data_IF_766917479316
#
_entry.id   IF_766917479316
#
_cell.length_a   1.000
_cell.length_b   1.000
_cell.length_c   1.000
_cell.angle_alpha   90.00
_cell.angle_beta   90.00
_cell.angle_gamma   90.00
#
_symmetry.space_group_name_H-M   'P 1'
#
loop_
_entity.id
_entity.type
_entity.pdbx_description
1 polymer ?
#
# COMPACT_ATOMS: atom_id res chain seq x y z
N UNK A 1 5.82 -33.65 9.77
CA UNK A 1 4.76 -33.71 10.35
C UNK A 1 4.40 -33.10 11.61
N UNK A 2 4.05 -32.01 12.09
CA UNK A 2 3.18 -31.01 12.32
C UNK A 2 2.12 -31.30 13.31
N UNK A 3 1.79 -31.97 13.96
CA UNK A 3 0.59 -32.24 14.98
C UNK A 3 -0.11 -31.03 15.53
N UNK A 4 -0.96 -31.01 14.54
CA UNK A 4 -2.69 -29.84 15.12
C UNK A 4 -3.04 -30.38 16.06
N UNK A 5 -3.49 -29.69 17.20
CA UNK A 5 -3.68 -29.90 18.27
C UNK A 5 -5.44 -29.47 18.40
N UNK A 6 -6.18 -30.74 18.08
CA UNK A 6 -7.52 -30.26 17.70
C UNK A 6 -8.39 -30.29 19.55
N UNK A 7 -9.03 -28.88 19.40
CA UNK A 7 -9.80 -28.74 20.68
C UNK A 7 -11.33 -28.88 20.05
N UNK A 8 -12.12 -29.51 20.91
CA UNK A 8 -14.16 -29.61 20.22
C UNK A 8 -14.40 -29.07 21.60
N UNK A 9 -15.47 -27.89 21.27
CA UNK A 9 -16.48 -27.23 22.18
C UNK A 9 -17.47 -27.81 22.62
N UNK A 10 -18.15 -27.71 23.78
CA UNK A 10 -19.15 -28.15 23.74
C UNK A 10 -20.22 -28.22 22.97
N UNK A 11 -20.38 -27.87 22.25
CA UNK A 11 -21.29 -27.93 21.28
C UNK A 11 -21.21 -28.97 20.39
N UNK A 12 -19.90 -29.38 19.94
CA UNK A 12 -18.97 -30.83 19.57
C UNK A 12 -18.42 -29.61 17.82
N UNK A 13 -18.36 -28.69 17.86
CA UNK A 13 -17.62 -28.08 16.75
C UNK A 13 -16.13 -28.44 16.68
N UNK A 14 -15.81 -28.77 15.53
CA UNK A 14 -14.31 -29.02 15.92
C UNK A 14 -13.30 -28.01 15.11
N UNK A 15 -13.11 -26.81 16.35
CA UNK A 15 -12.34 -25.69 16.16
C UNK A 15 -10.98 -26.16 15.43
N UNK A 16 -10.71 -26.28 14.34
CA UNK A 16 -9.70 -25.89 13.39
C UNK A 16 -9.10 -24.69 14.24
N UNK A 17 -7.92 -24.91 15.37
CA UNK A 17 -7.10 -24.16 15.41
C UNK A 17 -5.65 -24.05 14.56
N UNK A 18 -5.86 -22.64 13.72
CA UNK A 18 -4.90 -22.47 12.73
C UNK A 18 -3.61 -21.60 13.43
N UNK A 19 -2.95 -21.78 12.65
CA UNK A 19 -1.21 -20.91 13.61
C UNK A 19 -1.57 -19.18 12.75
N UNK A 20 -1.34 -18.31 13.36
CA UNK A 20 -1.17 -16.94 13.47
C UNK A 20 -1.11 -16.74 11.12
N UNK A 21 0.24 -17.25 11.26
CA UNK A 21 0.37 -17.78 10.03
C UNK A 21 -0.36 -17.83 8.78
N UNK A 22 -1.02 -19.05 8.87
CA UNK A 22 -2.21 -19.69 8.14
C UNK A 22 -3.12 -18.19 7.86
N UNK A 23 -4.01 -17.73 9.15
CA UNK A 23 -4.86 -16.88 9.33
C UNK A 23 -4.59 -15.34 8.71
N UNK A 24 -3.39 -15.41 8.66
CA UNK A 24 -2.10 -13.78 7.86
C UNK A 24 -2.32 -14.33 6.84
N UNK A 25 -2.22 -15.71 5.78
CA UNK A 25 -2.24 -15.77 4.67
C UNK A 25 -3.20 -15.74 3.69
N UNK A 26 -4.05 -15.92 4.52
CA UNK A 26 -5.62 -15.76 3.35
C UNK A 26 -6.36 -14.31 3.48
N UNK A 27 -6.19 -13.40 4.64
CA UNK A 27 -6.51 -12.54 5.03
C UNK A 27 -5.91 -11.25 4.53
N UNK A 28 -5.39 -10.96 2.68
CA UNK A 28 -4.28 -10.31 2.23
C UNK A 28 -4.69 -9.00 2.25
N UNK A 29 -6.09 -8.33 2.21
CA UNK A 29 -6.57 -7.28 2.03
C UNK A 29 -6.79 -6.17 3.15
N UNK A 30 -6.75 -7.01 4.04
CA UNK A 30 -6.91 -5.68 5.18
C UNK A 30 -5.92 -5.74 6.16
N UNK A 31 -4.87 -6.55 5.94
CA UNK A 31 -3.62 -6.92 6.83
C UNK A 31 -2.63 -6.10 7.34
N UNK A 32 -3.39 -4.64 7.60
CA UNK A 32 -2.63 -3.39 8.36
C UNK A 32 -2.49 -3.24 9.71
N UNK A 33 -3.05 -2.15 10.15
CA UNK A 33 -3.59 -2.01 11.38
C UNK A 33 -4.38 -2.98 12.03
N UNK A 34 -5.53 -3.63 11.14
CA UNK A 34 -6.50 -4.71 11.95
C UNK A 34 -5.22 -6.34 12.77
N UNK A 35 -4.15 -6.20 11.76
CA UNK A 35 -3.56 -7.39 12.68
C UNK A 35 -2.64 -7.06 13.23
N UNK A 36 -2.22 -6.07 14.18
CA UNK A 36 -1.64 -5.49 14.84
C UNK A 36 -2.76 -5.86 16.04
N UNK A 37 -3.26 -5.04 15.69
CA UNK A 37 -5.23 -4.96 17.30
C UNK A 37 -5.21 -6.67 17.33
N UNK A 38 -5.11 -7.87 16.35
CA UNK A 38 -5.61 -9.06 16.31
C UNK A 38 -4.27 -9.77 17.20
N UNK A 39 -3.42 -9.23 16.64
CA UNK A 39 -2.10 -9.49 17.43
C UNK A 39 -1.94 -9.12 18.57
N UNK A 40 -2.35 -8.03 19.19
CA UNK A 40 -2.48 -7.71 20.40
C UNK A 40 -3.58 -8.65 21.37
N UNK A 41 -4.01 -8.07 21.03
CA UNK A 41 -5.80 -9.38 21.96
C UNK A 41 -5.22 -10.70 21.86
N UNK A 42 -4.61 -11.53 20.67
CA UNK A 42 -4.05 -12.83 21.20
C UNK A 42 -2.70 -13.04 22.08
N UNK A 43 -2.15 -11.81 22.03
CA UNK A 43 -0.91 -11.89 22.88
C UNK A 43 -0.77 -11.52 24.44
N UNK A 44 -1.91 -10.56 24.44
CA UNK A 44 -2.13 -9.63 26.21
C UNK A 44 -2.97 -9.66 26.08
N UNK A 45 -4.08 -10.20 25.43
CA UNK A 45 -5.91 -10.11 26.04
C UNK A 45 -6.41 -8.64 26.19
N UNK A 46 -5.30 -7.43 26.42
CA UNK A 46 -5.72 -6.07 26.93
C UNK A 46 -6.19 -5.61 25.82
N UNK A 47 -7.44 -4.50 26.17
CA UNK A 47 -8.20 -3.84 25.13
C UNK A 47 -7.42 -2.50 24.57
N UNK A 48 -7.62 -2.00 23.41
CA UNK A 48 -7.04 -1.24 22.59
C UNK A 48 -7.67 0.56 23.30
N UNK A 49 -6.70 1.27 23.17
CA UNK A 49 -7.44 2.83 23.55
C UNK A 49 -7.12 3.80 22.46
N UNK A 50 -8.02 4.25 21.99
CA UNK A 50 -8.05 5.53 20.90
C UNK A 50 -8.52 6.77 21.45
N UNK A 51 -7.60 7.77 21.20
CA UNK A 51 -7.86 9.38 21.43
C UNK A 51 -7.87 9.83 20.52
N UNK A 52 -9.14 10.44 19.64
CA UNK A 52 -9.34 11.24 18.75
C UNK A 52 -10.05 12.45 18.58
N UNK A 53 -9.08 13.51 17.96
CA UNK A 53 -10.09 14.91 17.98
C UNK A 53 -10.02 15.58 16.56
N UNK A 54 -10.59 15.30 15.62
CA UNK A 54 -11.15 15.82 14.50
C UNK A 54 -11.19 17.20 14.05
N UNK A 55 -10.27 17.85 13.61
CA UNK A 55 -10.75 18.93 13.19
C UNK A 55 -11.49 19.30 12.08
N UNK A 56 -12.68 20.20 11.99
CA UNK A 56 -13.70 20.14 11.14
C UNK A 56 -13.30 20.68 9.75
N UNK A 57 -12.25 22.59 10.47
CA UNK A 57 -11.81 22.89 9.38
C UNK A 57 -10.35 23.49 9.40
N UNK A 58 -9.33 23.16 8.57
CA UNK A 58 -7.97 23.37 8.59
C UNK A 58 -7.37 24.63 9.95
N UNK A 59 -6.74 24.70 10.40
CA UNK A 59 -6.09 25.29 11.87
C UNK A 59 -7.35 25.66 12.68
N UNK A 60 -8.30 24.99 12.71
CA UNK A 60 -9.11 24.88 14.14
C UNK A 60 -8.41 23.69 15.37
N UNK A 61 -8.90 24.27 16.33
CA UNK A 61 -8.75 23.44 17.64
C UNK A 61 -9.95 22.70 17.85
N UNK A 62 -10.06 20.95 17.40
CA UNK A 62 -11.19 20.98 18.20
C UNK A 62 -11.74 20.90 19.34
N UNK A 63 -12.93 21.08 19.85
CA UNK A 63 -13.44 21.16 21.03
C UNK A 63 -13.75 20.36 21.78
N UNK A 64 -13.83 18.78 21.22
CA UNK A 64 -14.14 17.91 22.24
C UNK A 64 -13.14 16.65 21.57
N UNK A 65 -12.20 15.66 22.72
CA UNK A 65 -11.84 14.89 22.40
C UNK A 65 -12.76 13.53 22.19
N UNK A 66 -12.75 12.37 21.36
CA UNK A 66 -13.82 11.18 21.61
C UNK A 66 -12.73 10.01 22.07
N UNK A 67 -12.78 9.65 23.42
CA UNK A 67 -12.44 8.64 23.80
C UNK A 67 -12.70 7.03 23.40
N UNK A 68 -12.09 6.04 22.99
CA UNK A 68 -13.06 4.95 22.57
C UNK A 68 -11.97 3.87 23.69
N UNK A 69 -12.68 2.86 23.85
CA UNK A 69 -11.55 1.64 25.05
C UNK A 69 -12.29 0.62 23.91
N UNK A 70 -11.48 0.02 23.05
CA UNK A 70 -12.00 -0.91 22.18
C UNK A 70 -11.38 -2.43 22.11
N UNK A 71 -12.26 -3.60 22.53
CA UNK A 71 -12.05 -4.99 22.38
C UNK A 71 -12.54 -5.55 21.22
N UNK A 72 -12.08 -6.64 20.37
CA UNK A 72 -12.23 -7.20 19.38
C UNK A 72 -13.39 -8.96 19.98
N UNK A 73 -14.07 -9.08 19.00
CA UNK A 73 -14.40 -10.50 19.21
C UNK A 73 -14.23 -11.02 18.06
N UNK A 74 -12.72 -11.99 18.42
CA UNK A 74 -12.53 -12.16 16.98
C UNK A 74 -12.99 -13.31 15.85
N UNK A 75 -13.91 -14.20 16.95
CA UNK A 75 -14.64 -15.33 16.81
C UNK A 75 -15.78 -14.58 15.34
N UNK A 76 -16.71 -13.63 16.11
CA UNK A 76 -17.42 -12.99 15.32
C UNK A 76 -16.99 -11.77 14.16
N UNK A 77 -15.69 -11.49 14.38
CA UNK A 77 -15.25 -10.36 13.72
C UNK A 77 -15.78 -9.10 13.59
N UNK A 78 -16.36 -9.00 15.04
CA UNK A 78 -17.05 -7.97 15.93
C UNK A 78 -16.76 -6.75 17.02
N UNK A 79 -16.64 -5.36 16.52
CA UNK A 79 -15.97 -4.85 17.72
C UNK A 79 -16.72 -4.63 19.08
N UNK A 80 -16.10 -4.94 20.19
CA UNK A 80 -16.68 -4.64 21.45
C UNK A 80 -16.15 -3.21 21.54
N UNK A 81 -17.27 -2.50 21.94
CA UNK A 81 -17.06 -1.15 22.29
C UNK A 81 -17.48 -1.21 24.38
N UNK A 82 -15.86 -1.25 24.70
CA UNK A 82 -15.83 -1.11 25.74
C UNK A 82 -16.54 -0.01 27.10
N UNK A 83 -15.89 1.06 26.67
CA UNK A 83 -16.39 2.32 27.17
C UNK A 83 -15.93 3.49 25.95
N UNK A 84 -17.45 4.25 25.37
CA UNK A 84 -16.83 5.91 24.89
C UNK A 84 -17.62 6.49 25.33
N UNK A 85 -16.49 7.80 25.47
CA UNK A 85 -17.65 9.34 25.52
C UNK A 85 -16.08 10.05 25.32
N UNK A 86 -16.92 11.41 25.01
CA UNK A 86 -16.26 12.56 24.70
C UNK A 86 -16.39 13.47 25.91
N UNK A 87 -14.97 14.25 25.67
CA UNK A 87 -14.31 15.19 26.93
C UNK A 87 -14.38 16.59 26.23
N UNK A 88 -13.59 17.20 26.87
CA UNK A 88 -13.78 18.45 26.46
C UNK A 88 -12.17 18.87 26.48
N UNK A 89 -11.90 19.24 24.76
CA UNK A 89 -10.27 19.11 24.59
C UNK A 89 -9.42 20.32 25.45
N UNK A 90 -8.88 20.27 26.59
CA UNK A 90 -8.14 21.04 27.82
C UNK A 90 -6.82 20.67 27.14
N UNK A 91 -6.03 19.56 26.35
CA UNK A 91 -4.93 19.91 26.08
C UNK A 91 -4.75 19.94 24.67
N UNK A 92 -5.58 20.60 23.76
CA UNK A 92 -5.75 21.07 22.61
C UNK A 92 -5.06 20.14 21.62
N UNK A 93 -5.36 18.89 21.68
CA UNK A 93 -5.19 17.74 20.97
C UNK A 93 -5.66 17.87 19.29
N UNK A 94 -4.84 17.65 18.39
CA UNK A 94 -5.37 17.86 17.15
C UNK A 94 -4.73 16.21 16.75
N UNK A 95 -5.53 15.41 16.01
CA UNK A 95 -5.66 14.26 15.22
C UNK A 95 -5.86 12.71 15.84
N UNK A 96 -5.16 11.83 16.08
CA UNK A 96 -5.50 10.85 16.64
C UNK A 96 -4.33 10.05 17.31
N UNK A 97 -4.60 9.41 18.87
CA UNK A 97 -3.58 8.53 19.45
C UNK A 97 -4.28 7.23 19.53
N UNK A 98 -3.52 6.15 19.30
CA UNK A 98 -3.54 4.77 19.46
C UNK A 98 -2.53 4.22 20.35
N UNK A 99 -2.75 3.73 21.53
CA UNK A 99 -2.36 3.05 22.54
C UNK A 99 -2.92 1.03 22.31
N UNK A 100 -2.04 0.88 22.37
CA UNK A 100 -1.50 -0.75 22.38
C UNK A 100 -1.06 -0.86 22.98
N UNK A 101 -1.15 -2.54 23.53
CA UNK A 101 -0.69 -3.80 24.73
C UNK A 101 -0.02 -4.67 23.98
N UNK A 102 1.20 -4.90 23.51
CA UNK A 102 1.38 -6.16 22.59
C UNK A 102 2.87 -6.99 23.02
N UNK A 103 2.54 -8.22 23.06
CA UNK A 103 3.79 -9.16 23.46
C UNK A 103 4.75 -9.00 22.14
N UNK A 104 6.29 -8.61 22.80
CA UNK A 104 7.25 -8.35 21.99
C UNK A 104 8.77 -8.65 22.61
N UNK A 105 9.78 -8.51 21.64
CA UNK A 105 11.46 -8.66 22.36
C UNK A 105 12.06 -7.89 22.03
N UNK A 106 12.10 -6.29 22.71
CA UNK A 106 12.58 -5.47 22.11
C UNK A 106 14.32 -5.56 21.91
N UNK A 107 14.77 -6.48 22.62
CA UNK A 107 16.20 -5.96 22.39
C UNK A 107 16.70 -6.75 21.13
N UNK A 108 15.79 -7.62 20.58
CA UNK A 108 16.38 -8.45 19.45
C UNK A 108 15.71 -7.53 18.39
N UNK A 109 14.58 -6.60 18.59
CA UNK A 109 14.07 -5.60 16.94
C UNK A 109 14.41 -4.64 17.39
N UNK A 110 14.89 -3.86 18.13
CA UNK A 110 15.62 -2.80 18.65
C UNK A 110 16.13 -2.14 17.47
N UNK A 111 16.88 -2.50 16.39
CA UNK A 111 17.60 -1.99 15.65
C UNK A 111 17.54 -1.80 14.69
N UNK A 112 15.93 -2.60 14.07
CA UNK A 112 15.35 -3.22 13.23
C UNK A 112 14.72 -1.97 13.09
N UNK A 113 13.56 -1.67 14.25
CA UNK A 113 12.80 -0.60 14.87
C UNK A 113 13.65 0.73 14.38
N UNK A 114 14.66 0.84 14.76
CA UNK A 114 15.29 2.39 14.56
C UNK A 114 15.69 2.38 13.07
N UNK A 115 15.83 1.49 12.34
CA UNK A 115 16.57 1.66 11.07
C UNK A 115 15.08 1.95 10.28
N UNK A 116 14.28 1.02 10.48
CA UNK A 116 12.95 1.86 10.10
C UNK A 116 12.14 3.12 9.93
N UNK A 117 12.52 3.67 11.10
CA UNK A 117 12.77 5.05 11.22
C UNK A 117 13.72 6.01 10.91
N UNK A 118 14.88 5.48 10.85
CA UNK A 118 15.93 6.27 9.72
C UNK A 118 14.97 6.74 8.50
N UNK A 119 14.59 5.49 8.06
CA UNK A 119 14.57 5.49 6.30
C UNK A 119 13.36 6.11 6.52
N UNK A 120 12.35 6.17 7.17
CA UNK A 120 11.04 6.73 7.13
C UNK A 120 11.51 8.56 7.37
N UNK A 121 12.21 8.65 8.19
CA UNK A 121 12.51 10.32 7.91
C UNK A 121 13.45 10.44 6.80
N UNK A 122 14.25 9.58 6.16
CA UNK A 122 14.77 9.99 4.89
C UNK A 122 13.80 10.26 3.98
N UNK A 123 12.66 9.62 3.66
CA UNK A 123 11.83 8.89 2.49
C UNK A 123 10.76 10.51 2.81
N UNK A 124 10.41 10.71 3.99
CA UNK A 124 9.17 11.74 4.85
C UNK A 124 10.11 13.07 5.27
N UNK A 125 10.60 13.76 3.99
CA UNK A 125 11.42 14.79 4.77
C UNK A 125 10.07 16.14 5.35
N UNK A 126 9.07 16.07 4.82
CA UNK A 126 7.94 16.84 5.57
C UNK A 126 7.27 16.78 6.83
N UNK A 127 8.09 15.45 7.52
CA UNK A 127 7.16 14.94 8.74
C UNK A 127 8.35 15.23 9.84
N UNK A 128 7.75 15.49 11.04
CA UNK A 128 8.88 15.67 12.13
C UNK A 128 8.02 14.10 13.07
N UNK A 129 9.25 13.25 13.06
CA UNK A 129 9.14 11.92 13.59
C UNK A 129 9.82 11.59 14.96
N UNK A 130 9.18 11.35 15.87
CA UNK A 130 10.14 11.11 17.24
C UNK A 130 9.39 9.72 17.87
N UNK A 131 10.83 8.89 17.90
CA UNK A 131 10.70 7.61 19.03
C UNK A 131 11.04 7.64 20.08
N UNK A 132 10.81 7.33 21.27
CA UNK A 132 11.27 7.09 22.38
C UNK A 132 10.79 5.75 23.16
N UNK A 133 11.81 5.08 23.75
CA UNK A 133 11.73 3.77 24.08
C UNK A 133 11.67 4.35 26.08
N UNK A 134 10.84 3.93 26.93
CA UNK A 134 10.90 3.80 28.36
C UNK A 134 10.55 2.48 29.01
N UNK A 135 11.99 2.13 29.95
CA UNK A 135 11.53 1.08 30.60
C UNK A 135 11.64 1.39 32.04
N UNK A 136 10.19 0.96 32.38
CA UNK A 136 9.76 1.55 34.29
C UNK A 136 9.48 3.32 33.94
N UNK A 137 10.35 3.76 34.88
CA UNK A 137 10.27 5.09 35.11
C UNK A 137 11.51 5.67 34.37
N UNK A 138 12.00 5.26 33.85
CA UNK A 138 13.29 5.91 32.90
C UNK A 138 13.17 5.67 31.58
N UNK A 139 13.64 6.85 31.11
CA UNK A 139 13.50 7.01 29.95
C UNK A 139 14.98 7.08 29.02
N UNK A 140 14.99 5.41 28.52
CA UNK A 140 16.25 4.86 27.90
C UNK A 140 17.08 5.65 26.79
N UNK A 141 15.90 5.61 25.51
CA UNK A 141 15.91 6.61 24.48
C UNK A 141 15.03 7.36 23.88
N UNK A 142 15.63 8.33 23.19
CA UNK A 142 14.18 9.43 22.74
C UNK A 142 15.37 9.49 20.92
N UNK A 143 14.65 9.75 20.14
CA UNK A 143 15.56 9.75 18.77
C UNK A 143 14.18 10.85 18.35
N UNK A 144 14.75 11.99 17.44
CA UNK A 144 13.85 12.56 16.58
C UNK A 144 14.27 13.13 15.65
N UNK A 145 13.79 13.35 14.74
CA UNK A 145 14.00 13.77 13.40
C UNK A 145 13.28 14.84 12.81
N UNK A 146 14.06 16.08 12.44
CA UNK A 146 12.72 16.94 12.70
C UNK A 146 12.43 17.45 11.12
N UNK A 147 11.45 17.77 10.67
CA UNK A 147 10.68 18.46 9.48
C UNK A 147 12.86 19.12 8.77
N UNK A 148 12.02 18.52 7.48
CA UNK A 148 13.40 19.19 6.36
C UNK A 148 12.74 20.22 5.30
N UNK A 149 11.52 20.13 4.91
CA UNK A 149 10.61 20.75 3.83
C UNK A 149 9.43 21.43 4.40
N UNK A 150 9.03 22.70 3.92
CA UNK A 150 7.14 22.71 4.36
C UNK A 150 6.43 22.50 3.01
N UNK A 151 7.52 22.28 2.01
CA UNK A 151 6.53 21.73 0.71
C UNK A 151 6.12 19.88 0.70
N UNK A 152 4.72 20.03 0.54
CA UNK A 152 3.90 19.03 0.72
C UNK A 152 3.72 18.27 -0.60
N UNK A 153 3.90 16.83 -0.65
CA UNK A 153 3.57 16.22 -2.04
C UNK A 153 1.95 16.33 -2.05
N UNK A 154 1.70 16.36 -3.75
CA UNK A 154 0.32 16.18 -3.93
C UNK A 154 -0.23 15.84 -3.78
N UNK A 155 -1.66 15.47 -3.05
CA UNK A 155 -2.61 14.42 -2.57
C UNK A 155 -2.43 13.67 -3.68
N UNK A 156 -2.34 11.82 -3.30
CA UNK A 156 -2.97 10.88 -3.90
C UNK A 156 -4.39 11.09 -4.33
N UNK A 157 -5.06 11.10 -5.93
CA UNK A 157 -6.06 11.26 -6.22
C UNK A 157 -6.40 9.60 -6.23
N UNK A 158 -8.16 9.37 -6.41
CA UNK A 158 -8.48 8.14 -6.78
C UNK A 158 -8.56 8.15 -8.74
N UNK A 159 -7.66 7.02 -9.09
CA UNK A 159 -8.36 7.14 -10.56
C UNK A 159 -9.06 5.73 -10.63
N UNK A 160 -9.15 6.12 -12.32
CA UNK A 160 -10.28 4.84 -12.46
C UNK A 160 -9.25 3.51 -12.88
N UNK A 161 -10.07 2.25 -13.67
CA UNK A 161 -9.29 1.28 -13.45
C UNK A 161 -8.95 1.16 -15.13
N UNK A 162 -7.86 1.01 -15.07
CA UNK A 162 -7.46 0.85 -16.54
C UNK A 162 -7.68 -0.71 -17.18
N UNK A 163 -8.73 -0.65 -18.31
CA UNK A 163 -9.20 -2.50 -18.70
C UNK A 163 -8.22 -3.41 -18.64
N UNK A 164 -7.02 -3.84 -18.39
CA UNK A 164 -5.69 -4.39 -18.40
C UNK A 164 -5.71 -4.54 -16.97
N UNK A 165 -6.37 -4.02 -15.87
CA UNK A 165 -6.54 -4.68 -14.72
C UNK A 165 -7.41 -5.01 -13.95
N UNK A 166 -8.37 -5.25 -14.98
CA UNK A 166 -9.90 -5.68 -14.84
C UNK A 166 -9.52 -7.54 -14.53
N UNK A 167 -10.43 -8.23 -13.64
CA UNK A 167 -11.02 -9.49 -13.25
C UNK A 167 -12.16 -9.65 -13.09
N UNK A 168 -12.87 -10.72 -13.53
CA UNK A 168 -14.15 -11.07 -13.24
C UNK A 168 -14.88 -10.43 -11.52
N UNK A 169 -14.17 -10.12 -10.92
CA UNK A 169 -14.71 -10.37 -9.28
C UNK A 169 -14.42 -8.61 -9.65
N UNK A 170 -13.33 -8.05 -10.00
CA UNK A 170 -13.51 -6.45 -9.96
C UNK A 170 -14.08 -5.73 -10.76
N UNK A 171 -14.80 -6.04 -12.11
CA UNK A 171 -15.26 -5.88 -13.24
C UNK A 171 -16.91 -6.24 -12.36
N UNK A 172 -17.26 -6.94 -11.64
CA UNK A 172 -18.42 -7.29 -11.58
C UNK A 172 -18.69 -6.23 -10.38
N UNK A 173 -18.09 -5.86 -9.55
CA UNK A 173 -17.58 -4.63 -8.45
C UNK A 173 -18.01 -3.69 -8.75
N UNK A 174 -17.39 -3.12 -9.68
CA UNK A 174 -17.42 -2.06 -10.59
C UNK A 174 -18.71 -1.89 -11.44
N UNK A 175 -19.62 -2.85 -12.03
CA UNK A 175 -20.29 -2.76 -12.25
C UNK A 175 -21.73 -2.73 -11.01
N UNK A 176 -21.55 -3.41 -10.30
CA UNK A 176 -22.41 -3.12 -9.11
C UNK A 176 -22.61 -1.51 -8.36
N UNK A 177 -21.58 -1.14 -8.76
CA UNK A 177 -21.54 0.63 -8.14
C UNK A 177 -21.89 1.52 -9.52
N UNK A 178 -21.83 1.15 -10.37
CA UNK A 178 -21.43 1.82 -11.46
C UNK A 178 -23.13 2.77 -11.38
N UNK A 179 -22.89 4.03 -12.42
CA UNK A 179 -23.83 4.68 -11.94
C UNK A 179 -24.73 5.18 -13.09
N UNK A 180 -23.85 4.27 -14.38
CA UNK A 180 -24.03 4.05 -15.67
C UNK A 180 -25.19 2.95 -15.88
N UNK A 181 -25.89 2.72 -16.92
CA UNK A 181 -26.87 1.78 -17.31
C UNK A 181 -27.03 1.40 -17.99
N UNK A 182 -26.46 2.13 -19.23
CA UNK A 182 -25.95 0.73 -20.64
C UNK A 182 -24.04 0.47 -20.45
N UNK A 183 -23.88 -0.27 -21.15
CA UNK A 183 -22.68 -1.13 -21.61
C UNK A 183 -21.90 0.12 -21.92
N UNK A 184 -21.86 0.40 -22.99
CA UNK A 184 -21.41 1.71 -23.53
C UNK A 184 -21.12 3.03 -22.32
N UNK A 185 -22.20 3.40 -21.89
CA UNK A 185 -22.15 4.76 -20.73
C UNK A 185 -20.50 3.75 -19.48
N UNK A 186 -20.71 2.75 -19.13
CA UNK A 186 -20.06 2.14 -18.54
C UNK A 186 -18.69 1.96 -19.01
N UNK A 187 -17.80 1.39 -20.33
CA UNK A 187 -17.00 1.25 -20.49
C UNK A 187 -16.22 3.13 -20.94
N UNK A 188 -17.24 4.22 -21.07
CA UNK A 188 -16.79 5.42 -21.67
C UNK A 188 -16.34 6.04 -20.05
N UNK A 189 -17.37 6.07 -19.42
CA UNK A 189 -16.86 6.90 -18.06
C UNK A 189 -16.50 6.14 -16.76
N UNK A 190 -16.31 4.96 -16.54
CA UNK A 190 -16.37 3.83 -15.20
C UNK A 190 -14.85 3.59 -15.37
N UNK A 191 -14.38 3.47 -16.95
CA UNK A 191 -12.72 3.10 -17.19
C UNK A 191 -11.90 3.95 -17.47
N UNK A 192 -11.01 3.64 -17.15
CA UNK A 192 -10.06 4.65 -17.53
C UNK A 192 -9.38 4.48 -19.20
N UNK A 193 -9.59 5.78 -19.82
CA UNK A 193 -8.89 5.60 -21.44
C UNK A 193 -9.40 5.01 -22.08
N UNK A 194 -10.76 4.57 -21.80
CA UNK A 194 -11.72 3.80 -23.49
C UNK A 194 -12.49 5.25 -23.52
N UNK A 195 -12.16 5.46 -25.02
CA UNK A 195 -12.85 6.27 -25.89
C UNK A 195 -14.22 5.91 -26.05
N UNK A 196 -15.37 6.79 -27.40
CA UNK A 196 -16.45 5.98 -27.70
C UNK A 196 -15.85 5.09 -29.36
N UNK A 197 -15.00 5.38 -29.54
CA UNK A 197 -14.82 4.60 -30.72
C UNK A 197 -14.10 3.14 -30.26
N UNK A 198 -13.13 2.92 -29.08
CA UNK A 198 -12.58 2.25 -28.51
C UNK A 198 -14.05 1.23 -27.91
N UNK A 199 -14.68 1.69 -26.98
CA UNK A 199 -16.15 0.91 -26.77
C UNK A 199 -16.76 0.34 -27.82
N UNK A 200 -17.04 1.29 -28.68
CA UNK A 200 -17.65 0.41 -30.17
C UNK A 200 -16.63 -0.58 -30.43
N UNK A 201 -15.64 -0.56 -30.48
CA UNK A 201 -14.65 -1.76 -31.01
C UNK A 201 -14.76 -2.82 -30.03
N UNK A 202 -14.46 -2.56 -28.73
CA UNK A 202 -13.98 -3.64 -27.94
C UNK A 202 -16.05 -4.36 -27.71
N UNK A 203 -17.00 -3.71 -27.99
CA UNK A 203 -18.12 -4.75 -27.85
C UNK A 203 -18.54 -5.27 -29.11
N UNK A 204 -18.02 -4.90 -30.66
CA UNK A 204 -18.16 -5.76 -31.70
C UNK A 204 -16.85 -6.75 -31.93
N UNK A 205 -15.76 -7.13 -30.89
CA UNK A 205 -15.08 -8.11 -31.10
C UNK A 205 -15.61 -9.25 -30.01
N UNK A 206 -16.38 -8.98 -28.83
CA UNK A 206 -16.87 -9.42 -27.93
C UNK A 206 -18.19 -10.48 -28.28
N UNK A 207 -18.64 -10.02 -29.50
CA UNK A 207 -19.53 -10.93 -30.31
C UNK A 207 -21.15 -11.29 -29.82
N UNK A 208 -21.82 -11.94 -30.40
CA UNK A 208 -23.05 -11.54 -30.03
C UNK A 208 -23.54 -12.52 -28.63
N UNK A 209 -24.21 -11.87 -27.59
CA UNK A 209 -25.24 -11.45 -27.62
C UNK A 209 -25.04 -9.70 -27.22
N UNK A 210 -23.58 -8.73 -26.89
CA UNK A 210 -23.25 -7.95 -26.70
C UNK A 210 -23.92 -6.53 -27.87
N UNK A 211 -24.29 -5.81 -27.01
CA UNK A 211 -24.89 -4.85 -27.61
C UNK A 211 -24.49 -3.36 -26.47
N UNK A 212 -24.44 -2.23 -27.48
CA UNK A 212 -23.62 -0.92 -26.77
C UNK A 212 -24.88 -0.38 -25.47
N UNK A 213 -26.07 -0.44 -26.08
CA UNK A 213 -26.94 -0.25 -25.19
C UNK A 213 -27.55 -1.06 -24.37
N UNK A 214 -26.78 -2.21 -23.83
CA UNK A 214 -26.85 -3.38 -22.85
C UNK A 214 -26.91 -3.19 -21.66
N UNK A 215 -28.27 -3.54 -20.91
CA UNK A 215 -27.82 -3.22 -19.49
C UNK A 215 -26.57 -4.01 -18.64
N UNK A 216 -26.35 -2.96 -17.81
CA UNK A 216 -25.01 -3.47 -17.02
C UNK A 216 -25.44 -4.75 -16.57
N UNK A 217 -26.81 -4.08 -15.60
CA UNK A 217 -27.60 -5.18 -14.06
C UNK A 217 -28.13 -6.33 -14.70
N UNK A 218 -28.06 -6.35 -16.13
CA UNK A 218 -28.74 -7.75 -16.80
C UNK A 218 -27.34 -8.74 -17.59
N UNK A 219 -25.90 -8.54 -17.21
CA UNK A 219 -24.90 -9.20 -17.95
C UNK A 219 -24.41 -10.45 -16.58
N UNK A 220 -24.82 -11.60 -17.08
CA UNK A 220 -24.10 -12.94 -16.31
C UNK A 220 -22.85 -12.80 -16.20
N UNK A 221 -22.30 -13.47 -15.47
CA UNK A 221 -20.88 -14.47 -15.20
C UNK A 221 -20.06 -14.55 -16.25
N UNK A 222 -20.75 -15.07 -17.43
CA UNK A 222 -20.34 -15.32 -18.29
C UNK A 222 -20.17 -14.33 -19.29
N UNK A 223 -20.86 -13.71 -19.22
CA UNK A 223 -20.94 -12.51 -20.08
C UNK A 223 -19.86 -11.20 -19.64
N UNK A 224 -19.64 -11.12 -17.98
CA UNK A 224 -18.40 -10.59 -17.29
C UNK A 224 -17.29 -11.11 -17.64
N UNK A 225 -17.11 -12.52 -17.77
CA UNK A 225 -15.71 -13.39 -18.16
C UNK A 225 -15.60 -13.10 -19.68
N UNK A 226 -16.31 -12.53 -20.68
CA UNK A 226 -15.84 -12.21 -22.02
C UNK A 226 -15.30 -11.00 -22.28
N UNK A 227 -16.08 -9.97 -21.19
CA UNK A 227 -15.46 -8.67 -21.34
C UNK A 227 -13.70 -9.01 -21.11
N UNK A 228 -13.87 -9.29 -19.95
CA UNK A 228 -12.61 -9.21 -19.56
C UNK A 228 -11.79 -10.46 -20.39
N UNK A 229 -12.12 -11.27 -20.93
CA UNK A 229 -11.44 -12.04 -22.11
C UNK A 229 -10.79 -11.06 -23.10
N UNK A 230 -11.28 -9.62 -23.14
CA UNK A 230 -10.92 -8.63 -24.02
C UNK A 230 -9.49 -7.96 -23.90
N UNK A 231 -9.43 -8.31 -22.97
CA UNK A 231 -8.18 -7.67 -22.60
C UNK A 231 -6.55 -8.57 -22.75
N UNK A 232 -6.70 -9.93 -23.26
CA UNK A 232 -5.95 -10.76 -23.68
C UNK A 232 -5.96 -10.91 -25.45
N UNK A 233 -6.88 -10.00 -25.82
CA UNK A 233 -6.62 -9.64 -27.25
C UNK A 233 -5.35 -8.54 -27.47
N UNK A 234 -4.42 -9.03 -28.35
CA UNK A 234 -3.29 -8.19 -28.10
C UNK A 234 -3.39 -6.69 -29.21
N UNK A 235 -4.07 -7.01 -29.65
CA UNK A 235 -4.43 -5.54 -30.98
C UNK A 235 -5.33 -4.70 -29.62
N UNK A 236 -6.09 -5.01 -29.15
CA UNK A 236 -6.87 -4.04 -28.03
C UNK A 236 -5.50 -3.37 -27.07
N UNK A 237 -4.34 -5.03 -25.95
CA UNK A 237 -3.95 -4.49 -25.60
C UNK A 237 -2.63 -3.38 -25.96
N UNK A 238 -2.46 -3.26 -27.56
CA UNK A 238 -1.02 -2.15 -27.53
C UNK A 238 -1.99 -0.93 -27.91
N UNK A 239 -3.32 -0.65 -27.59
CA UNK A 239 -4.27 0.38 -27.84
C UNK A 239 -3.73 0.62 -25.88
N UNK A 240 -4.30 -0.12 -25.72
CA UNK A 240 -4.83 0.31 -23.95
C UNK A 240 -3.00 0.58 -23.31
N UNK A 241 -1.78 0.44 -23.56
CA UNK A 241 -0.77 0.50 -23.69
C UNK A 241 -0.65 1.79 -23.38
N UNK A 242 -0.86 2.09 -24.92
CA UNK A 242 -0.29 3.89 -25.31
C UNK A 242 -1.41 4.69 -24.25
N UNK A 243 -2.33 4.12 -23.86
CA UNK A 243 -3.42 4.79 -23.54
C UNK A 243 -3.46 5.10 -21.86
N UNK A 244 -2.43 4.16 -20.80
CA UNK A 244 -2.17 4.24 -20.02
C UNK A 244 -0.62 5.54 -19.73
N UNK A 245 -0.03 5.35 -20.60
CA UNK A 245 1.30 6.46 -20.99
C UNK A 245 0.71 7.81 -20.87
N UNK A 246 -0.29 8.07 -22.02
CA UNK A 246 -0.82 9.65 -21.95
C UNK A 246 -1.53 10.30 -20.67
N UNK A 247 -2.28 9.48 -20.59
CA UNK A 247 -3.44 10.33 -19.48
C UNK A 247 -2.95 10.27 -17.97
N UNK A 248 -2.28 8.76 -17.39
CA UNK A 248 -2.06 8.53 -16.39
C UNK A 248 -1.08 9.80 -16.03
N UNK A 249 0.00 9.89 -16.90
CA UNK A 249 1.25 10.64 -16.46
C UNK A 249 0.40 12.40 -16.61
N UNK A 250 -0.72 12.97 -16.92
CA UNK A 250 -0.97 13.95 -16.89
C UNK A 250 -2.03 13.97 -15.15
N UNK A 251 -2.72 12.85 -15.05
CA UNK A 251 -3.39 12.78 -13.37
C UNK A 251 -2.45 12.56 -12.29
N UNK A 252 -1.41 11.62 -12.45
CA UNK A 252 -0.30 11.74 -11.00
C UNK A 252 0.81 12.42 -11.34
N UNK A 253 0.39 14.15 -11.36
CA UNK A 253 1.95 15.08 -11.32
C UNK A 253 2.51 14.82 -9.98
N UNK A 254 3.07 13.83 -9.80
CA UNK A 254 4.10 13.38 -8.64
C UNK A 254 5.27 14.30 -9.49
N UNK A 255 5.22 16.18 -9.49
CA UNK A 255 6.07 16.51 -9.29
C UNK A 255 6.68 16.29 -8.38
N UNK A 256 7.86 15.28 -8.25
CA UNK A 256 8.56 15.22 -7.31
C UNK A 256 9.44 16.09 -6.64
N UNK A 257 9.14 16.68 -5.37
CA UNK A 257 10.12 18.53 -5.26
C UNK A 257 11.31 17.70 -5.50
N UNK A 258 12.19 18.91 -5.72
CA UNK A 258 13.97 18.89 -6.00
C UNK A 258 14.55 18.67 -4.27
N UNK A 259 13.75 17.64 -3.24
CA UNK A 259 14.16 17.81 -2.00
C UNK A 259 14.41 16.69 -0.91
N UNK A 260 14.50 15.74 -2.03
CA UNK A 260 14.44 13.95 -1.22
C UNK A 260 16.22 13.74 -1.45
N UNK A 261 16.78 14.18 -1.95
CA UNK A 261 18.01 13.96 -1.64
C UNK A 261 18.68 14.72 -1.02
N UNK A 262 17.95 15.38 -0.33
CA UNK A 262 18.46 16.68 0.77
C UNK A 262 18.36 15.86 2.56
N UNK A 263 16.88 15.03 2.08
CA UNK A 263 17.11 13.92 3.50
C UNK A 263 18.31 12.99 3.67
N UNK A 264 18.88 12.39 2.47
CA UNK A 264 19.93 11.52 2.09
C UNK A 264 21.00 11.87 2.57
N UNK A 265 21.23 13.66 2.23
CA UNK A 265 22.63 14.05 2.87
C UNK A 265 22.38 14.58 3.97
N UNK A 266 21.71 14.66 4.51
CA UNK A 266 21.70 15.08 6.07
C UNK A 266 21.93 14.13 6.71
N UNK A 267 20.92 12.57 6.37
CA UNK A 267 21.12 11.80 7.54
C UNK A 267 21.80 10.75 7.48
N UNK A 268 22.33 10.53 6.03
CA UNK A 268 22.96 9.50 5.73
C UNK A 268 25.24 10.26 5.56
N UNK A 269 25.20 11.66 5.11
CA UNK A 269 25.99 12.79 4.98
C UNK A 269 27.49 11.62 3.91
N UNK A 270 26.46 11.65 2.97
CA UNK A 270 27.84 10.49 1.49
C UNK A 270 28.60 11.73 0.89
N UNK A 271 29.72 11.42 0.57
CA UNK A 271 30.98 12.23 -0.30
C UNK A 271 29.93 12.75 -1.66
N UNK A 272 28.67 11.82 -2.14
CA UNK A 272 27.91 11.90 -3.20
C UNK A 272 26.47 11.97 -3.72
N UNK A 273 26.07 12.12 -4.36
CA UNK A 273 24.22 12.24 -4.80
C UNK A 273 23.98 12.10 -5.90
N UNK A 274 23.48 11.14 -6.69
CA UNK A 274 23.21 11.30 -7.78
C UNK A 274 21.31 10.47 -7.72
N UNK A 275 20.53 11.29 -8.17
CA UNK A 275 19.26 11.36 -8.73
C UNK A 275 18.83 10.70 -10.02
N UNK A 276 18.15 9.93 -10.71
CA UNK A 276 16.90 9.77 -11.53
C UNK A 276 15.90 9.43 -11.25
N UNK A 277 14.99 9.99 -11.74
CA UNK A 277 13.69 9.61 -11.92
C UNK A 277 13.59 8.71 -13.49
N UNK A 278 12.61 7.42 -14.16
CA UNK A 278 12.79 6.81 -14.86
C UNK A 278 11.24 7.57 -15.21
N UNK A 279 11.07 7.53 -17.00
CA UNK A 279 9.28 8.03 -17.39
C UNK A 279 8.28 6.83 -17.32
N UNK A 280 7.28 6.94 -16.69
CA UNK A 280 6.03 6.22 -16.31
C UNK A 280 5.83 5.08 -17.25
N UNK A 281 6.20 3.46 -16.70
CA UNK A 281 5.67 2.19 -17.21
C UNK A 281 4.50 1.57 -16.55
N UNK A 282 4.04 0.59 -16.93
CA UNK A 282 2.85 -0.02 -17.03
C UNK A 282 3.18 -1.22 -15.98
N UNK A 283 2.27 -1.68 -15.66
CA UNK A 283 2.45 -3.04 -15.17
C UNK A 283 1.10 -3.72 -14.90
N UNK A 284 0.75 -4.53 -15.68
CA UNK A 284 -1.10 -5.35 -15.61
C UNK A 284 -2.08 -4.02 -15.00
N UNK A 285 -1.78 -3.18 -16.55
CA UNK A 285 -2.88 -2.14 -16.73
C UNK A 285 -2.16 -1.10 -15.58
N UNK A 286 -1.44 -1.43 -14.59
CA UNK A 286 -1.60 -0.02 -13.19
C UNK A 286 -0.23 0.83 -13.97
N UNK A 287 -0.24 2.23 -13.37
CA UNK A 287 1.03 2.73 -13.56
C UNK A 287 1.99 2.85 -12.89
N UNK A 288 3.40 2.78 -12.92
CA UNK A 288 4.48 2.37 -12.47
C UNK A 288 5.13 3.27 -12.82
N UNK A 289 5.68 4.02 -12.05
CA UNK A 289 6.77 4.83 -11.70
C UNK A 289 8.45 4.37 -10.77
N UNK A 290 9.35 4.45 -11.56
CA UNK A 290 10.29 3.67 -10.68
C UNK A 290 11.18 4.96 -10.43
N UNK A 291 11.97 5.33 -9.49
CA UNK A 291 12.84 6.38 -8.70
C UNK A 291 13.75 5.33 -7.96
N UNK A 292 15.37 6.08 -9.03
CA UNK A 292 16.68 5.63 -8.17
C UNK A 292 16.82 6.57 -7.49
N UNK A 293 16.05 6.86 -6.48
CA UNK A 293 16.44 7.49 -4.78
C UNK A 293 15.47 7.48 -3.76
N UNK A 294 14.51 5.81 -3.69
CA UNK A 294 14.33 6.04 -2.20
C UNK A 294 12.42 5.37 -2.68
N UNK A 295 12.90 4.04 -1.90
CA UNK A 295 11.14 3.65 -1.56
C UNK A 295 9.86 4.28 -1.71
N UNK A 296 9.02 3.66 -2.30
CA UNK A 296 7.54 4.03 -2.34
C UNK A 296 7.79 4.49 -0.73
N UNK A 297 6.36 5.33 -0.17
CA UNK A 297 6.71 5.70 0.89
C UNK A 297 6.67 4.89 2.50
N UNK A 298 6.92 3.69 2.58
CA UNK A 298 7.06 2.71 3.39
C UNK A 298 7.92 1.77 3.25
N UNK A 299 9.54 1.90 3.86
CA UNK A 299 10.74 1.40 4.12
C UNK A 299 10.46 -0.40 4.05
N UNK A 300 11.59 -1.13 3.05
CA UNK A 300 11.39 -2.06 2.95
C UNK A 300 12.47 -2.78 3.81
N UNK A 301 12.19 -3.53 4.95
CA UNK A 301 13.43 -4.07 5.47
C UNK A 301 13.72 -5.15 5.96
N UNK A 302 12.68 -6.48 5.25
CA UNK A 302 12.62 -7.55 6.01
C UNK A 302 12.86 -8.20 4.81
N UNK A 303 13.35 -9.59 4.91
CA UNK A 303 14.31 -10.35 3.36
C UNK A 303 14.57 -9.26 2.53
N UNK A 304 15.43 -8.54 2.20
CA UNK A 304 16.16 -7.59 1.38
C UNK A 304 16.82 -8.42 0.38
N UNK A 305 17.54 -9.73 0.87
CA UNK A 305 17.70 -10.52 -0.24
C UNK A 305 17.11 -10.91 -1.37
N UNK A 306 15.83 -11.39 -1.10
CA UNK A 306 14.91 -11.29 -1.80
C UNK A 306 14.62 -10.60 -3.25
N UNK A 307 14.25 -9.04 -2.41
CA UNK A 307 13.70 -8.08 -3.01
C UNK A 307 14.72 -7.77 -4.84
N UNK A 308 13.71 -7.11 -5.70
CA UNK A 308 14.48 -7.14 -7.02
C UNK A 308 15.25 -5.96 -7.18
N UNK A 309 15.39 -4.81 -6.30
CA UNK A 309 15.82 -3.94 -6.51
C UNK A 309 17.33 -4.42 -5.61
N UNK A 310 17.76 -5.00 -4.30
CA UNK A 310 18.79 -5.63 -3.72
C UNK A 310 19.54 -6.88 -4.88
N UNK A 311 18.81 -7.73 -5.55
CA UNK A 311 19.33 -8.25 -6.78
C UNK A 311 19.75 -7.28 -7.85
N UNK A 312 19.06 -7.10 -8.66
CA UNK A 312 19.73 -5.84 -9.80
C UNK A 312 20.78 -5.33 -9.24
N UNK A 313 20.73 -4.68 -8.03
CA UNK A 313 22.06 -3.73 -7.76
C UNK A 313 23.21 -5.39 -7.45
N UNK A 314 22.90 -6.16 -7.01
CA UNK A 314 24.00 -7.11 -6.87
C UNK A 314 24.71 -7.70 -8.06
N UNK A 315 23.66 -8.13 -8.98
CA UNK A 315 23.97 -9.37 -9.81
C UNK A 315 23.79 -8.46 -11.42
N UNK A 316 22.65 -7.40 -11.39
CA UNK A 316 22.38 -7.04 -12.95
C UNK A 316 23.62 -6.04 -13.21
N UNK A 317 23.95 -5.15 -12.17
CA UNK A 317 24.52 -3.95 -12.60
C UNK A 317 25.95 -4.32 -12.20
N UNK A 318 27.60 -3.70 -13.19
CA UNK A 318 28.30 -3.79 -12.88
C UNK A 318 28.99 -2.65 -12.93
N UNK A 319 29.11 -2.58 -11.73
CA UNK A 319 29.75 -1.37 -10.38
C UNK A 319 30.95 -1.47 -11.48
N UNK A 320 31.90 -1.96 -11.83
CA UNK A 320 33.13 -1.92 -12.26
C UNK A 320 33.48 -0.96 -13.64
N UNK A 321 32.86 -0.73 -14.66
CA UNK A 321 32.03 -0.12 -15.49
C UNK A 321 32.02 1.61 -14.88
N UNK A 322 31.26 1.59 -13.80
CA UNK A 322 31.26 3.07 -13.60
C UNK A 322 32.34 3.43 -12.06
N UNK A 323 33.76 2.45 -12.06
CA UNK A 323 34.86 2.73 -11.80
C UNK A 323 34.10 2.56 -10.37
N UNK A 324 33.69 1.70 -9.90
CA UNK A 324 33.12 1.69 -8.11
C UNK A 324 33.68 0.29 -8.13
N UNK A 325 33.63 -0.32 -6.54
CA UNK A 325 34.27 -1.78 -6.04
C UNK A 325 33.14 -1.64 -4.98
N UNK A 326 31.36 -2.50 -5.14
CA UNK A 326 31.22 -2.23 -3.58
C UNK A 326 31.67 -2.88 -2.54
N UNK A 327 32.67 -4.02 -2.75
CA UNK A 327 33.14 -4.73 -1.32
C UNK A 327 34.51 -3.29 -0.82
N UNK A 328 34.96 -2.19 -1.38
CA UNK A 328 35.77 -1.15 -0.84
C UNK A 328 35.06 0.09 -0.78
N UNK A 329 34.24 0.09 -1.22
CA UNK A 329 33.47 1.51 -1.36
C UNK A 329 32.27 1.28 -0.84
N UNK A 330 31.59 2.71 0.21
CA UNK A 330 30.47 2.31 0.72
C UNK A 330 29.41 3.02 -0.60
N UNK A 331 28.83 2.16 -1.08
CA UNK A 331 27.81 2.44 -1.86
C UNK A 331 26.16 2.26 -1.28
N UNK A 332 25.15 3.41 -1.51
CA UNK A 332 23.98 3.02 -0.83
C UNK A 332 22.81 3.22 -2.58
N UNK A 333 22.20 2.62 -2.71
CA UNK A 333 21.36 2.38 -3.18
C UNK A 333 19.96 2.47 -3.14
N UNK A 334 18.91 3.58 -3.39
CA UNK A 334 17.82 3.98 -3.04
C UNK A 334 16.84 3.71 -4.17
N UNK A 335 16.21 2.89 -4.09
CA UNK A 335 14.88 3.41 -5.53
C UNK A 335 13.80 2.74 -4.72
N UNK A 336 12.51 4.31 -5.57
CA UNK A 336 11.18 4.23 -5.52
C UNK A 336 10.80 3.26 -6.27
N UNK A 337 9.43 2.60 -5.75
CA UNK A 337 8.83 1.93 -6.99
C UNK A 337 7.39 2.44 -6.36
N UNK A 338 6.33 3.43 -7.22
CA UNK A 338 5.32 3.75 -7.05
C UNK A 338 4.20 3.47 -8.15
N UNK A 339 3.19 2.61 -7.51
CA UNK A 339 1.74 2.38 -8.47
C UNK A 339 0.54 2.38 -7.67
N UNK A 340 -0.34 2.23 -7.91
CA UNK A 340 -1.27 1.70 -7.91
C UNK A 340 -1.80 0.18 -7.34
N UNK A 341 -0.99 -0.36 -7.56
CA UNK A 341 -0.79 -1.98 -7.67
C UNK A 341 0.61 -2.24 -7.21
N UNK A 342 1.05 -2.53 -6.03
CA UNK A 342 2.46 -3.03 -5.87
C UNK A 342 2.68 -4.75 -5.95
N UNK A 343 3.22 -5.40 -6.41
CA UNK A 343 2.98 -7.08 -6.39
C UNK A 343 4.19 -7.29 -5.36
N UNK A 344 3.74 -7.44 -4.14
CA UNK A 344 4.66 -7.63 -3.19
C UNK A 344 4.85 -9.43 -2.88
N UNK A 345 5.63 -10.22 -2.60
CA UNK A 345 5.42 -11.70 -2.54
C UNK A 345 5.00 -12.18 -1.68
N UNK A 346 4.97 -11.48 -0.21
CA UNK A 346 4.39 -11.52 1.03
C UNK A 346 3.06 -11.08 1.74
N UNK A 347 2.36 -11.30 2.46
CA UNK A 347 1.39 -10.69 2.72
C UNK A 347 1.87 -9.61 4.27
N UNK A 348 2.84 -9.87 4.58
CA UNK A 348 3.33 -9.05 5.34
C UNK A 348 4.15 -7.07 4.09
N UNK A 349 4.22 -7.44 2.86
CA UNK A 349 4.61 -6.26 2.35
C UNK A 349 5.87 -6.04 2.39
N UNK A 350 6.99 -6.95 2.63
CA UNK A 350 8.09 -6.88 2.86
C UNK A 350 9.21 -7.26 2.11
N UNK A 351 8.86 -7.92 0.66
CA UNK A 351 9.76 -7.43 -0.83
C UNK A 351 9.04 -7.44 -1.83
N UNK A 352 9.69 -6.75 -3.06
CA UNK A 352 8.89 -7.27 -4.49
C UNK A 352 10.14 -8.39 -4.95
N UNK A 353 9.07 -9.19 -6.03
CA UNK A 353 9.67 -10.32 -6.27
C UNK A 353 10.31 -10.42 -7.78
N UNK A 354 11.24 -11.15 -8.72
CA UNK A 354 11.74 -10.38 -9.86
C UNK A 354 11.58 -11.70 -10.89
N UNK A 355 10.44 -11.84 -10.50
CA UNK A 355 10.10 -13.02 -11.62
C UNK A 355 8.32 -11.94 -12.11
N UNK A 356 8.39 -10.49 -12.38
CA UNK A 356 7.49 -10.11 -12.85
C UNK A 356 8.78 -9.28 -13.77
N UNK A 357 8.26 -10.00 -14.96
CA UNK A 357 8.56 -8.68 -16.09
C UNK A 357 8.03 -7.77 -16.07
N UNK A 358 8.64 -6.13 -16.18
CA UNK A 358 8.41 -5.50 -16.10
C UNK A 358 8.48 -5.22 -17.96
N UNK A 359 7.45 -4.83 -18.46
CA UNK A 359 7.88 -4.67 -19.73
C UNK A 359 7.46 -3.46 -19.89
N UNK A 360 8.94 -2.86 -20.33
CA UNK A 360 9.67 -1.85 -20.89
C UNK A 360 8.43 -1.51 -22.28
N UNK A 361 7.75 -0.17 -22.38
CA UNK A 361 7.33 0.42 -23.47
C UNK A 361 8.58 1.23 -24.71
#
# INVERSE_FOLDING_TARGET
MSTQSVKVNARGEVLQIRSPAEFFAENQNIAGFDNALIWSKKSTGMPITVRSAHMSKANTTPKHVSFCKLDIDIFKNEPNVLEHYKSRNIEEMTGTELTVTVGGNWTTYRSRIVHYFQQLAIITPYAQLELSFIKGKHKEFTMRYDRRSDQMPPTAQQVQHHPLALNDLLLAQLMEHSKQRTLHGFLCHDLAAVDANLATRIVNELDTPFTLDMDIHTLTSNHIHQVVGMTFIEEMQSQFYTCVQVRLLKEMHFNVPDGHWLSILKELEPDMVATHTYKTSEFEGHALIVEAAVSNRIPLLFEAGGDVVTRTANKDINWTYYKMDPKRDKIGVFVSIVSTKIPFKGTGKEYIGDDIPVRSC
#
